data_IF_261044045734
#
_entry.id   IF_261044045734
#
_cell.length_a   1.000
_cell.length_b   1.000
_cell.length_c   1.000
_cell.angle_alpha   90.00
_cell.angle_beta   90.00
_cell.angle_gamma   90.00
#
_symmetry.space_group_name_H-M   'P 1'
#
loop_
_entity.id
_entity.type
_entity.pdbx_description
1 polymer ?
#
# COMPACT_ATOMS: atom_id res chain seq x y z
N UNK A 1 -1.14 -52.37 31.76
CA UNK A 1 -0.58 -51.56 31.51
C UNK A 1 -0.73 -51.09 29.94
N UNK A 2 -1.16 -49.79 29.72
CA UNK A 2 -1.62 -49.35 28.65
C UNK A 2 -0.28 -48.54 28.09
N UNK A 3 0.17 -48.99 26.85
CA UNK A 3 0.83 -48.11 25.91
C UNK A 3 0.48 -47.11 25.18
N UNK A 4 1.30 -45.68 25.24
CA UNK A 4 0.74 -44.09 25.08
C UNK A 4 1.13 -44.41 23.72
N UNK A 5 0.87 -44.20 22.20
CA UNK A 5 1.46 -44.02 21.14
C UNK A 5 1.97 -42.50 21.34
N UNK A 6 3.49 -42.04 21.12
CA UNK A 6 3.78 -40.90 21.14
C UNK A 6 3.41 -40.70 19.61
N UNK A 7 2.98 -39.59 19.02
CA UNK A 7 2.91 -39.25 17.88
C UNK A 7 3.75 -38.05 17.66
N UNK A 8 4.62 -38.68 16.90
CA UNK A 8 6.12 -37.48 16.94
C UNK A 8 5.66 -36.58 15.86
N UNK A 9 5.53 -35.74 15.90
CA UNK A 9 5.03 -34.34 15.24
C UNK A 9 6.16 -33.93 14.52
N UNK A 10 6.77 -33.82 13.39
CA UNK A 10 7.94 -33.74 12.76
C UNK A 10 8.12 -32.56 13.28
N UNK A 11 9.16 -31.40 13.21
CA UNK A 11 9.75 -30.05 12.99
C UNK A 11 9.70 -30.12 11.14
N UNK A 12 8.56 -29.55 11.17
CA UNK A 12 7.96 -28.22 10.09
C UNK A 12 9.04 -27.13 10.40
N UNK A 13 9.90 -26.80 9.68
CA UNK A 13 10.89 -25.54 9.55
C UNK A 13 10.39 -24.16 9.63
N UNK A 14 10.37 -24.26 10.94
CA UNK A 14 10.23 -22.38 11.37
C UNK A 14 11.09 -21.91 11.72
N UNK A 15 11.86 -21.78 10.90
CA UNK A 15 13.80 -20.79 10.86
C UNK A 15 14.09 -21.21 9.70
N UNK A 16 13.35 -20.36 8.89
CA UNK A 16 13.67 -19.34 7.95
C UNK A 16 12.65 -18.05 8.23
N UNK A 17 12.45 -17.62 9.56
CA UNK A 17 11.81 -16.04 9.73
C UNK A 17 13.56 -15.52 8.41
N UNK A 18 13.38 -14.86 7.69
CA UNK A 18 14.21 -14.09 6.97
C UNK A 18 13.41 -12.54 7.18
N UNK A 19 14.28 -11.84 7.56
CA UNK A 19 13.48 -10.40 7.64
C UNK A 19 12.70 -9.89 6.33
N UNK A 20 11.21 -10.50 6.37
CA UNK A 20 9.67 -10.52 5.30
C UNK A 20 9.74 -9.23 5.26
N UNK A 21 10.71 -7.94 4.86
CA UNK A 21 10.13 -6.58 4.43
C UNK A 21 9.52 -6.20 3.19
N UNK A 22 8.77 -5.85 2.90
CA UNK A 22 8.26 -5.62 1.73
C UNK A 22 7.93 -3.75 1.81
N UNK A 23 7.34 -3.41 2.06
CA UNK A 23 6.83 -2.11 1.81
C UNK A 23 6.64 -1.06 3.80
N UNK A 24 7.40 -0.59 3.98
CA UNK A 24 6.64 0.26 5.12
C UNK A 24 6.23 1.52 4.87
N UNK A 25 4.72 1.72 4.91
CA UNK A 25 3.99 2.65 4.34
C UNK A 25 3.89 3.59 5.78
N UNK A 26 3.71 5.25 5.32
CA UNK A 26 3.19 6.33 5.91
C UNK A 26 2.46 7.26 5.49
N UNK A 27 1.16 6.93 5.70
CA UNK A 27 -0.52 7.72 5.29
C UNK A 27 -0.73 9.15 5.95
N UNK A 28 0.00 10.21 5.68
CA UNK A 28 -0.60 11.07 6.03
C UNK A 28 -1.84 11.91 5.81
N UNK A 29 -2.97 12.22 6.22
CA UNK A 29 -4.00 12.60 5.76
C UNK A 29 -3.96 14.37 6.22
N UNK A 30 -4.00 14.47 5.02
CA UNK A 30 -4.21 16.45 5.67
C UNK A 30 -5.29 17.46 5.12
N UNK A 31 -6.04 16.63 4.82
CA UNK A 31 -7.98 17.14 4.66
C UNK A 31 -8.28 17.45 5.64
N UNK A 32 -9.05 18.49 5.62
CA UNK A 32 -9.96 19.08 6.86
C UNK A 32 -11.10 17.56 7.43
N UNK A 33 -11.05 16.35 6.72
CA UNK A 33 -12.03 15.47 7.49
C UNK A 33 -11.48 14.03 7.26
N UNK A 34 -11.47 13.12 7.95
CA UNK A 34 -11.44 11.64 8.32
C UNK A 34 -11.10 11.29 6.88
N UNK A 35 -10.19 10.75 6.15
CA UNK A 35 -10.41 9.51 5.29
C UNK A 35 -10.75 7.73 5.53
N UNK A 36 -11.96 7.72 4.76
CA UNK A 36 -12.40 6.21 5.39
C UNK A 36 -11.36 5.17 4.13
N UNK A 37 -11.55 3.91 4.59
CA UNK A 37 -10.52 3.06 3.83
C UNK A 37 -12.37 2.41 3.44
N UNK A 38 -11.98 2.14 1.71
CA UNK A 38 -12.53 1.62 0.52
C UNK A 38 -12.68 0.57 0.16
N UNK A 39 -11.17 0.00 -0.65
CA UNK A 39 -10.97 -1.07 -1.18
C UNK A 39 -9.06 -1.13 -1.02
N UNK A 40 -9.05 -2.45 -1.09
CA UNK A 40 -7.18 -3.00 -1.59
C UNK A 40 -7.54 -3.86 -2.56
N UNK A 41 -6.50 -3.61 -3.65
CA UNK A 41 -6.06 -4.03 -4.52
C UNK A 41 -4.59 -4.89 -4.19
N UNK A 42 -4.38 -6.22 -4.38
CA UNK A 42 -3.27 -7.22 -4.15
C UNK A 42 -2.89 -7.53 -5.54
N UNK A 43 -1.89 -7.29 -5.58
CA UNK A 43 -0.96 -8.11 -6.86
C UNK A 43 0.55 -9.20 -6.31
N UNK A 44 0.78 -9.16 -5.24
CA UNK A 44 1.79 -9.32 -4.68
C UNK A 44 1.71 -9.44 -3.27
N UNK A 45 2.20 -9.98 -2.54
CA UNK A 45 2.55 -9.78 -0.88
C UNK A 45 1.44 -9.49 0.18
N UNK A 46 1.15 -9.18 1.52
CA UNK A 46 0.18 -9.01 2.18
C UNK A 46 0.40 -7.95 2.95
N UNK A 47 -0.95 -7.12 3.69
CA UNK A 47 -0.78 -6.21 4.91
C UNK A 47 -0.57 -7.16 6.53
N UNK A 48 -0.11 -6.55 7.29
CA UNK A 48 0.26 -7.13 8.35
C UNK A 48 -0.69 -6.39 9.08
N UNK A 49 -1.11 -7.47 10.15
CA UNK A 49 -2.15 -7.55 11.04
C UNK A 49 -1.69 -6.17 12.05
N UNK A 50 -2.92 -5.15 12.11
CA UNK A 50 -4.15 -5.03 11.92
C UNK A 50 -4.40 -5.09 10.66
N UNK A 51 -3.76 -4.68 9.18
CA UNK A 51 -4.11 -3.97 8.15
C UNK A 51 -4.52 -2.62 8.10
N UNK A 52 -4.86 -2.52 6.78
CA UNK A 52 -5.44 -1.15 6.83
C UNK A 52 -6.32 -0.47 7.94
N UNK A 53 -6.16 0.50 8.54
CA UNK A 53 -7.01 0.98 9.25
C UNK A 53 -8.77 1.72 8.89
N UNK A 54 -9.51 1.61 9.30
CA UNK A 54 -10.82 1.77 8.60
C UNK A 54 -11.02 3.00 8.06
N UNK A 55 -10.37 4.38 9.00
CA UNK A 55 -10.08 5.52 9.09
C UNK A 55 -9.05 6.10 9.34
N UNK A 56 -8.73 7.42 8.38
CA UNK A 56 -7.49 8.18 9.35
C UNK A 56 -8.00 9.37 9.64
N UNK A 57 -8.07 9.83 10.90
CA UNK A 57 -8.76 11.33 11.06
C UNK A 57 -7.92 12.44 10.71
N UNK A 58 -8.51 13.53 10.55
CA UNK A 58 -8.16 15.16 10.00
C UNK A 58 -7.24 14.82 10.48
N UNK A 59 -5.69 15.65 9.98
CA UNK A 59 -4.42 16.24 9.77
C UNK A 59 -3.69 14.98 10.32
N UNK A 60 -4.25 13.64 10.52
CA UNK A 60 -3.87 12.57 11.35
C UNK A 60 -2.50 12.00 10.29
N UNK A 61 -2.21 10.67 10.65
CA UNK A 61 -1.18 9.92 10.13
C UNK A 61 -1.02 8.69 10.41
N UNK A 62 -1.11 7.10 9.70
CA UNK A 62 -0.93 5.86 10.07
C UNK A 62 0.21 5.58 9.38
N UNK A 63 1.16 4.60 10.13
CA UNK A 63 1.77 3.54 9.67
C UNK A 63 1.64 2.42 9.67
N UNK A 64 1.77 1.29 8.29
CA UNK A 64 1.58 0.15 8.02
C UNK A 64 2.69 -0.63 7.65
N UNK A 65 3.01 -1.71 7.76
CA UNK A 65 3.72 -2.76 7.13
C UNK A 65 3.15 -3.48 6.43
N UNK A 66 3.76 -3.99 4.71
CA UNK A 66 3.25 -4.27 4.11
C UNK A 66 4.13 -5.42 3.70
N UNK A 67 3.94 -6.84 3.91
CA UNK A 67 5.00 -7.72 3.89
C UNK A 67 4.79 -8.41 2.42
N UNK A 68 6.21 -8.32 2.12
CA UNK A 68 6.15 -8.99 0.42
C UNK A 68 6.03 -10.15 -0.08
N UNK A 69 5.28 -10.98 -1.31
CA UNK A 69 5.64 -11.89 -1.53
C UNK A 69 7.08 -12.56 -2.25
N UNK A 70 6.85 -13.41 -2.08
CA UNK A 70 8.49 -14.20 -2.22
C UNK A 70 9.23 -14.21 -3.36
N UNK A 71 8.12 -13.48 -4.54
CA UNK A 71 8.67 -13.88 -6.19
C UNK A 71 8.68 -12.28 -6.51
N UNK A 72 7.28 -11.34 -6.06
CA UNK A 72 7.34 -10.65 -6.99
C UNK A 72 7.50 -9.31 -6.24
N UNK A 73 8.24 -9.47 -4.99
CA UNK A 73 7.98 -8.38 -3.96
C UNK A 73 6.90 -7.74 -3.47
N UNK A 74 6.21 -6.77 -3.20
CA UNK A 74 5.17 -6.17 -2.25
C UNK A 74 4.53 -5.18 -4.01
N UNK A 75 3.30 -5.57 -3.90
CA UNK A 75 2.55 -5.06 -4.92
C UNK A 75 1.27 -5.03 -4.45
N UNK A 76 0.69 -3.74 -4.52
CA UNK A 76 -0.59 -3.30 -3.97
C UNK A 76 -0.95 -1.52 -4.08
N UNK A 77 -2.01 -1.67 -4.22
CA UNK A 77 -3.11 -0.51 -4.13
C UNK A 77 -4.08 -0.16 -3.49
N UNK A 78 -4.28 0.72 -2.67
CA UNK A 78 -5.07 1.01 -1.59
C UNK A 78 -5.98 2.32 -2.26
N UNK A 79 -7.34 2.40 -1.99
CA UNK A 79 -8.17 3.57 -2.28
C UNK A 79 -9.02 3.68 -0.59
N UNK A 80 -8.70 5.19 -0.16
CA UNK A 80 -9.70 5.91 0.63
C UNK A 80 -10.22 7.12 -0.25
N UNK A 81 -11.35 7.23 0.49
CA UNK A 81 -12.32 8.34 0.43
C UNK A 81 -12.55 8.86 1.29
N UNK A 82 -12.61 10.20 1.18
CA UNK A 82 -12.52 11.85 1.54
C UNK A 82 -13.79 12.83 1.74
N UNK A 83 -13.73 13.81 1.90
CA UNK A 83 -14.42 15.01 1.37
C UNK A 83 -14.46 15.61 0.34
N UNK A 84 -15.81 15.78 0.14
CA UNK A 84 -16.26 16.44 -1.17
C UNK A 84 -16.49 14.90 -2.51
N UNK A 85 -16.92 13.79 -1.57
CA UNK A 85 -16.87 12.67 -2.22
C UNK A 85 -15.69 12.41 -3.32
N UNK A 86 -14.59 12.80 -2.69
CA UNK A 86 -13.30 12.32 -3.58
C UNK A 86 -13.05 11.18 -2.93
N UNK A 87 -12.12 10.41 -3.61
CA UNK A 87 -11.24 9.45 -3.36
C UNK A 87 -9.54 9.31 -3.81
N UNK A 88 -8.66 9.00 -2.94
CA UNK A 88 -7.23 8.91 -2.84
C UNK A 88 -6.98 7.50 -3.29
N UNK A 89 -6.10 7.62 -4.77
CA UNK A 89 -5.97 6.07 -5.19
C UNK A 89 -4.11 6.12 -4.80
N UNK A 90 -3.62 5.24 -3.97
CA UNK A 90 -1.89 4.67 -3.85
C UNK A 90 -1.74 3.19 -4.50
N UNK A 91 -0.82 3.76 -5.37
CA UNK A 91 -0.39 2.08 -5.93
C UNK A 91 1.39 2.27 -5.55
N UNK A 92 1.91 0.89 -5.10
CA UNK A 92 3.35 0.39 -5.16
C UNK A 92 3.71 -0.21 -6.09
N UNK A 93 4.56 -0.54 -6.30
CA UNK A 93 5.75 -1.41 -6.70
C UNK A 93 7.42 -1.75 -6.11
N UNK A 94 7.43 -2.73 -5.01
CA UNK A 94 8.92 -2.71 -4.53
C UNK A 94 9.30 -4.12 -5.05
N UNK A 95 9.62 -4.46 -6.20
CA UNK A 95 9.81 -5.73 -6.46
C UNK A 95 11.39 -6.51 -5.50
N UNK A 96 11.64 -7.74 -5.35
CA UNK A 96 12.51 -8.37 -4.62
C UNK A 96 13.86 -8.16 -5.14
N UNK A 97 13.97 -7.69 -6.11
CA UNK A 97 15.15 -6.91 -7.28
C UNK A 97 14.71 -6.29 -7.56
N UNK A 98 15.23 -4.86 -6.89
CA UNK A 98 15.20 -3.00 -7.47
C UNK A 98 16.19 -3.03 -8.56
N UNK A 99 17.18 -3.86 -9.33
CA UNK A 99 17.93 -3.29 -9.76
C UNK A 99 17.72 -3.56 -11.55
N UNK A 100 16.56 -4.03 -12.01
CA UNK A 100 15.95 -4.37 -13.30
C UNK A 100 14.70 -3.65 -13.06
N UNK A 101 14.17 -4.00 -11.90
CA UNK A 101 12.79 -3.11 -12.07
C UNK A 101 13.12 -2.39 -10.58
N UNK A 102 12.92 -0.68 -11.13
CA UNK A 102 12.71 0.28 -9.98
C UNK A 102 11.78 -0.28 -8.92
N UNK A 103 12.13 0.81 -8.08
CA UNK A 103 10.40 0.68 -7.10
C UNK A 103 9.82 1.76 -7.55
N UNK A 104 8.33 1.37 -7.48
CA UNK A 104 7.40 2.56 -8.48
C UNK A 104 6.46 2.71 -7.40
N UNK A 105 5.82 4.39 -7.65
CA UNK A 105 4.74 4.76 -6.58
C UNK A 105 3.62 5.41 -7.82
N UNK A 106 2.49 5.31 -7.75
CA UNK A 106 1.61 6.08 -8.19
C UNK A 106 0.81 6.82 -7.47
N UNK A 107 0.11 7.49 -7.40
CA UNK A 107 -0.74 8.64 -6.66
C UNK A 107 -2.16 8.68 -7.99
N UNK A 108 -3.49 8.75 -7.79
CA UNK A 108 -4.31 9.99 -8.00
C UNK A 108 -5.27 10.05 -7.13
N UNK A 109 -6.09 11.07 -7.34
CA UNK A 109 -7.24 11.76 -6.69
C UNK A 109 -8.12 12.36 -7.32
N UNK A 110 -9.11 11.98 -7.28
CA UNK A 110 -10.69 12.57 -7.97
C UNK A 110 -11.45 12.23 -7.49
N UNK A 111 -12.86 12.79 -7.85
CA UNK A 111 -14.63 12.31 -7.79
C UNK A 111 -14.68 10.87 -6.97
N UNK A 112 -14.80 10.18 -6.12
CA UNK A 112 -14.97 9.03 -5.85
C UNK A 112 -15.78 8.00 -7.13
N UNK A 113 -16.67 8.31 -7.73
CA UNK A 113 -17.35 8.13 -9.28
C UNK A 113 -16.49 7.88 -10.70
N UNK A 114 -15.10 9.00 -10.22
CA UNK A 114 -14.24 8.83 -11.48
C UNK A 114 -13.67 7.35 -10.63
N UNK A 115 -13.02 7.72 -9.63
CA UNK A 115 -12.37 6.32 -8.61
C UNK A 115 -12.70 5.26 -8.88
N UNK A 116 -14.05 4.75 -8.74
CA UNK A 116 -14.96 3.77 -9.27
C UNK A 116 -15.02 2.71 -10.40
N UNK A 117 -14.54 3.09 -11.30
CA UNK A 117 -14.62 3.13 -12.31
C UNK A 117 -12.93 2.28 -12.99
N UNK A 118 -12.21 2.34 -12.07
CA UNK A 118 -10.49 2.27 -12.01
C UNK A 118 -10.72 0.45 -11.55
N UNK A 119 -10.20 -0.33 -12.38
CA UNK A 119 -10.32 -1.50 -12.19
C UNK A 119 -8.64 -1.86 -11.86
N UNK A 120 -8.61 -3.32 -11.56
CA UNK A 120 -7.35 -3.46 -10.73
C UNK A 120 -6.58 -3.34 -11.72
N UNK A 121 -6.81 -3.89 -13.77
CA UNK A 121 -5.67 -3.74 -14.54
C UNK A 121 -5.29 -2.35 -14.46
N UNK A 122 -6.12 -1.06 -14.47
CA UNK A 122 -5.69 -0.06 -14.66
C UNK A 122 -5.39 1.00 -13.52
N UNK A 123 -5.62 0.35 -12.44
CA UNK A 123 -4.47 0.54 -11.46
C UNK A 123 -2.83 0.26 -11.70
N UNK A 124 -3.09 -0.87 -12.40
CA UNK A 124 -1.52 -1.77 -12.25
C UNK A 124 -0.37 -0.97 -13.73
N UNK A 125 -1.54 -1.07 -14.70
CA UNK A 125 -0.66 -0.34 -16.09
C UNK A 125 -0.12 1.40 -15.63
N UNK A 126 -1.19 2.11 -14.87
CA UNK A 126 -0.61 3.36 -14.14
C UNK A 126 0.20 2.94 -13.49
N UNK A 127 0.88 2.07 -12.86
CA UNK A 127 1.84 2.26 -12.01
C UNK A 127 3.22 1.30 -12.50
N UNK A 128 2.75 0.97 -13.49
CA UNK A 128 3.91 -0.03 -14.19
C UNK A 128 4.73 0.80 -15.05
N UNK A 129 4.15 2.11 -16.02
CA UNK A 129 4.75 3.46 -16.14
C UNK A 129 4.97 4.69 -15.11
N UNK A 130 5.40 4.55 -14.21
CA UNK A 130 4.94 5.59 -13.09
C UNK A 130 6.43 5.51 -12.61
N UNK A 131 7.13 6.37 -11.94
CA UNK A 131 8.70 6.64 -11.16
C UNK A 131 8.58 6.08 -9.70
N UNK A 132 9.69 6.56 -9.06
CA UNK A 132 9.65 6.65 -7.92
C UNK A 132 8.90 7.59 -7.00
N UNK A 133 8.61 8.57 -7.92
CA UNK A 133 7.65 9.73 -7.29
C UNK A 133 6.28 9.91 -8.36
N UNK A 134 5.55 10.82 -7.23
CA UNK A 134 3.68 10.75 -8.30
C UNK A 134 2.93 11.83 -7.78
N UNK A 135 2.62 12.68 -8.09
CA UNK A 135 2.25 13.73 -7.85
C UNK A 135 0.46 13.61 -8.53
N UNK A 136 -0.65 13.97 -8.33
CA UNK A 136 -2.03 13.92 -8.77
C UNK A 136 -2.60 15.25 -8.14
N UNK A 137 -3.71 16.12 -9.23
CA UNK A 137 -4.23 17.21 -8.65
C UNK A 137 -6.17 16.73 -9.49
N UNK A 138 -7.18 16.98 -8.52
CA UNK A 138 -8.11 17.41 -9.20
C UNK A 138 -8.80 18.34 -8.89
N UNK A 139 -9.66 19.66 -9.76
CA UNK A 139 -10.17 20.76 -9.45
C UNK A 139 -11.12 20.72 -8.99
N UNK A 140 -11.83 19.31 -9.39
CA UNK A 140 -13.54 19.00 -9.15
C UNK A 140 -13.70 18.49 -8.04
N UNK A 141 -12.87 17.81 -7.65
CA UNK A 141 -12.69 17.16 -6.04
C UNK A 141 -12.20 17.82 -5.05
N UNK A 142 -11.78 19.10 -5.56
CA UNK A 142 -10.83 20.23 -5.11
C UNK A 142 -9.43 19.00 -4.43
N UNK A 143 -8.94 17.99 -4.84
CA UNK A 143 -8.12 17.23 -4.35
C UNK A 143 -6.59 17.37 -4.97
N UNK A 144 -5.46 17.17 -3.85
CA UNK A 144 -4.02 17.16 -4.30
C UNK A 144 -3.77 15.95 -3.58
N UNK A 145 -2.72 15.16 -4.13
CA UNK A 145 -2.03 13.84 -3.83
C UNK A 145 -0.73 13.62 -4.23
N UNK A 146 0.05 13.21 -3.22
CA UNK A 146 1.72 13.06 -3.92
C UNK A 146 2.35 12.10 -3.09
N UNK A 147 3.01 10.80 -3.54
CA UNK A 147 4.26 10.42 -2.90
C UNK A 147 5.42 9.57 -3.41
N UNK A 148 6.03 9.43 -2.57
CA UNK A 148 7.68 8.94 -2.66
C UNK A 148 8.05 7.69 -2.60
N UNK A 149 8.78 7.05 -3.25
CA UNK A 149 9.08 5.52 -2.87
C UNK A 149 10.45 5.34 -2.84
N UNK A 150 11.01 5.40 -1.55
CA UNK A 150 12.63 4.81 -1.61
C UNK A 150 12.78 3.42 -1.23
N UNK A 151 14.36 3.30 -0.95
CA UNK A 151 15.09 2.06 -0.83
C UNK A 151 15.65 2.70 0.57
N UNK A 152 15.33 2.33 1.55
CA UNK A 152 16.31 2.65 2.77
C UNK A 152 17.06 1.66 3.70
N UNK A 153 16.87 0.78 3.38
CA UNK A 153 17.71 -0.93 3.87
C UNK A 153 17.42 -2.28 2.51
N UNK A 154 18.45 -2.54 2.90
CA UNK A 154 18.37 -3.90 1.97
C UNK A 154 17.32 -4.84 2.41
N UNK A 155 16.67 -4.85 0.96
CA UNK A 155 15.01 -5.08 1.27
C UNK A 155 14.21 -4.94 1.97
N UNK A 156 13.97 -3.63 2.12
CA UNK A 156 12.54 -2.29 2.70
C UNK A 156 12.53 -1.27 1.84
N UNK A 157 11.63 -1.14 1.17
CA UNK A 157 11.08 0.17 0.51
C UNK A 157 10.48 0.77 1.58
N UNK A 158 10.69 2.27 1.81
CA UNK A 158 9.56 3.28 2.50
C UNK A 158 8.74 4.29 0.97
N UNK A 159 7.71 3.70 1.77
CA UNK A 159 6.49 4.67 0.60
C UNK A 159 5.55 5.86 1.74
N UNK A 160 6.03 7.05 1.37
CA UNK A 160 5.66 8.27 2.01
C UNK A 160 4.19 8.80 1.24
N UNK A 161 3.16 9.11 1.51
CA UNK A 161 1.95 8.98 0.86
C UNK A 161 1.39 10.76 1.70
N UNK A 162 0.71 11.43 0.83
CA UNK A 162 0.07 12.93 1.42
C UNK A 162 -1.77 13.01 0.66
N UNK A 163 -2.22 13.37 1.28
CA UNK A 163 -3.95 13.21 0.79
C UNK A 163 -3.82 14.64 1.56
N UNK A 164 -4.47 15.61 0.34
CA UNK A 164 -4.53 16.97 0.71
C UNK A 164 -5.63 17.25 -0.14
N UNK A 165 -6.35 18.80 0.32
CA UNK A 165 -7.14 19.90 -0.88
C UNK A 165 -6.50 20.87 -1.30
N UNK A 166 -7.04 21.23 -2.17
CA UNK A 166 -6.83 22.60 -2.85
C UNK A 166 -7.27 23.48 -2.48
N UNK A 167 -6.21 24.49 -2.19
CA UNK A 167 -6.61 25.70 -1.17
C UNK A 167 -7.62 26.63 -2.30
#
# INVERSE_FOLDING_TARGET
MATQKVQKFTVSDKNSFQPQYGVALTLNNKTSSDLTFDRCFTWSGTPTDPGFPGSIAADGSVQIDYLRGIDDGSIAAIVYTGPNESAYVLAWDAPVDSTPTPNRVYVNCAPKSVIDKYTFETIHEYLEVSGQHSEASDILSRTIAYADICDTTPNIATVGANFDLLT
#
